data_IF_719614091739
#
_entry.id   IF_719614091739
#
_cell.length_a   1.000
_cell.length_b   1.000
_cell.length_c   1.000
_cell.angle_alpha   90.00
_cell.angle_beta   90.00
_cell.angle_gamma   90.00
#
_symmetry.space_group_name_H-M   'P 1'
#
loop_
_entity.id
_entity.type
_entity.pdbx_description
1 polymer ?
#
# COMPACT_ATOMS: atom_id res chain seq x y z
N UNK A 1 10.01 9.78 -3.83
CA UNK A 1 10.48 9.36 -2.88
C UNK A 1 11.03 7.72 -2.62
N UNK A 2 11.79 7.81 -1.75
CA UNK A 2 12.18 5.81 -1.70
C UNK A 2 11.45 5.27 -0.75
N UNK A 3 10.29 4.42 -0.82
CA UNK A 3 9.90 3.78 0.11
C UNK A 3 9.75 2.01 -0.38
N UNK A 4 10.13 1.24 0.92
CA UNK A 4 9.93 -0.40 0.61
C UNK A 4 10.76 -0.96 -0.81
N UNK A 5 12.27 -0.15 -0.95
CA UNK A 5 12.81 -0.62 -2.35
C UNK A 5 12.05 0.07 -3.24
N UNK A 6 11.59 0.65 -3.61
CA UNK A 6 10.89 1.39 -5.12
C UNK A 6 10.54 3.09 -4.66
N UNK A 7 10.81 4.06 -6.05
CA UNK A 7 10.31 5.08 -6.16
C UNK A 7 8.57 5.25 -5.87
N UNK A 8 8.44 6.07 -5.18
CA UNK A 8 6.94 6.64 -4.82
C UNK A 8 6.42 8.10 -5.68
N UNK A 9 5.83 8.48 -6.32
CA UNK A 9 4.97 9.73 -5.66
C UNK A 9 3.84 9.98 -5.32
N UNK A 10 3.94 10.76 -4.30
CA UNK A 10 2.92 11.12 -3.08
C UNK A 10 2.81 12.83 -2.90
N UNK A 11 1.77 13.05 -2.57
CA UNK A 11 1.66 14.64 -2.00
C UNK A 11 1.92 14.56 -1.12
N UNK A 12 2.96 15.65 -0.54
CA UNK A 12 3.94 16.32 0.20
C UNK A 12 3.18 17.85 0.72
N UNK A 13 2.58 18.05 1.66
CA UNK A 13 2.05 19.26 1.86
C UNK A 13 3.29 20.67 2.80
N UNK A 14 3.93 21.00 2.00
CA UNK A 14 5.40 22.03 2.57
C UNK A 14 6.23 20.91 3.18
N UNK A 15 7.81 20.35 2.77
CA UNK A 15 8.28 20.03 3.87
C UNK A 15 9.63 19.90 2.86
N UNK A 16 10.80 20.03 4.21
CA UNK A 16 12.41 20.23 3.53
C UNK A 16 12.80 19.09 2.98
N UNK A 17 13.35 18.62 2.05
CA UNK A 17 13.86 17.44 1.18
C UNK A 17 15.09 17.01 2.08
N UNK A 18 14.50 15.71 2.63
CA UNK A 18 16.22 14.57 2.73
C UNK A 18 15.43 14.08 4.39
N UNK A 19 14.33 14.30 4.70
CA UNK A 19 14.46 13.87 5.72
C UNK A 19 12.99 12.28 5.93
N UNK A 20 13.38 11.22 6.77
CA UNK A 20 12.52 10.14 6.79
C UNK A 20 10.78 10.93 6.98
N UNK A 21 9.90 10.75 6.49
CA UNK A 21 8.64 10.47 6.68
C UNK A 21 7.72 9.26 6.15
N UNK A 22 6.41 9.51 7.26
CA UNK A 22 5.92 8.44 7.48
C UNK A 22 4.79 8.59 6.00
N UNK A 23 4.64 7.52 4.88
CA UNK A 23 3.75 7.46 4.00
C UNK A 23 2.72 6.94 4.86
N UNK A 24 1.48 7.53 4.69
CA UNK A 24 0.12 7.13 5.11
C UNK A 24 -0.67 6.95 4.15
N UNK A 25 -1.48 6.01 3.81
CA UNK A 25 -2.76 5.67 2.88
C UNK A 25 -3.74 4.29 3.55
N UNK A 26 -4.85 5.04 3.19
CA UNK A 26 -5.96 4.33 3.58
C UNK A 26 -6.32 2.95 2.97
N UNK A 27 -6.58 1.95 3.89
CA UNK A 27 -6.42 0.67 3.15
C UNK A 27 -7.28 0.62 2.49
N UNK A 28 -8.53 1.46 2.02
CA UNK A 28 -9.44 1.10 1.39
C UNK A 28 -9.13 1.88 -0.16
N UNK A 29 -7.98 2.60 -0.03
CA UNK A 29 -7.37 3.08 -1.95
C UNK A 29 -6.50 2.24 -2.26
N UNK A 30 -5.89 0.86 -1.78
CA UNK A 30 -5.29 -0.10 -2.04
C UNK A 30 -5.67 -1.19 -2.83
N UNK A 31 -5.00 -1.21 -4.22
CA UNK A 31 -5.05 -2.12 -5.10
C UNK A 31 -4.38 -3.29 -5.25
N UNK A 32 -5.21 -4.37 -5.84
CA UNK A 32 -4.23 -5.13 -6.66
C UNK A 32 -3.74 -5.07 -7.82
N UNK A 33 -4.51 -4.56 -8.48
CA UNK A 33 -3.92 -3.93 -10.11
C UNK A 33 -3.90 -2.57 -10.06
N UNK A 34 -2.94 -2.17 -11.11
CA UNK A 34 -2.67 -0.30 -11.45
C UNK A 34 -4.32 0.32 -11.46
N UNK A 35 -4.39 1.58 -11.23
CA UNK A 35 -5.98 2.15 -11.96
C UNK A 35 -5.43 2.89 -12.79
N UNK A 36 -3.73 3.35 -12.93
CA UNK A 36 -3.36 4.86 -13.95
C UNK A 36 -2.34 4.21 -14.47
N UNK A 37 -1.87 4.72 -14.93
CA UNK A 37 -0.68 4.61 -15.54
C UNK A 37 0.61 5.26 -14.51
N UNK A 38 0.20 6.14 -13.81
CA UNK A 38 0.42 6.86 -12.23
C UNK A 38 1.13 6.19 -11.26
N UNK A 39 0.26 5.13 -10.90
CA UNK A 39 0.04 4.31 -10.32
C UNK A 39 1.61 4.46 -9.19
N UNK A 40 1.15 4.07 -8.10
CA UNK A 40 2.73 3.37 -7.55
C UNK A 40 2.47 2.00 -7.35
N UNK A 41 3.67 1.23 -6.87
CA UNK A 41 3.29 0.10 -6.69
C UNK A 41 4.85 -0.21 -5.87
N UNK A 42 4.06 -1.25 -4.69
CA UNK A 42 4.31 -2.06 -3.33
C UNK A 42 4.76 -3.27 -3.95
N UNK A 43 6.40 -3.48 -3.45
CA UNK A 43 6.35 -5.47 -3.53
C UNK A 43 5.71 -5.72 -2.01
N UNK A 44 5.10 -6.65 -1.98
CA UNK A 44 4.65 -7.25 -0.74
C UNK A 44 4.59 -8.58 -0.72
N UNK A 45 4.50 -9.85 0.17
CA UNK A 45 4.14 -10.91 0.98
C UNK A 45 3.01 -10.85 1.54
N UNK A 46 2.12 -11.53 1.07
CA UNK A 46 0.72 -11.51 1.69
C UNK A 46 1.15 -12.72 3.07
N UNK A 47 0.53 -12.10 4.35
CA UNK A 47 0.97 -12.70 5.45
C UNK A 47 -0.27 -13.71 5.81
N UNK A 48 -1.42 -12.76 5.63
CA UNK A 48 -2.88 -13.21 6.01
C UNK A 48 -4.21 -12.88 5.88
N UNK A 49 -4.93 -13.10 5.61
CA UNK A 49 -6.36 -13.19 5.21
C UNK A 49 -7.23 -13.13 6.24
N UNK A 50 -8.19 -12.05 6.42
CA UNK A 50 -9.50 -12.24 7.10
C UNK A 50 -10.70 -11.94 6.26
N UNK A 51 -11.83 -12.40 6.88
CA UNK A 51 -12.99 -12.24 6.01
C UNK A 51 -13.82 -11.31 7.12
N UNK A 52 -15.08 -10.24 6.93
CA UNK A 52 -15.42 -9.62 7.85
C UNK A 52 -16.79 -8.93 6.95
N UNK A 53 -17.54 -9.82 7.09
CA UNK A 53 -18.72 -10.19 6.12
C UNK A 53 -18.78 -9.85 4.45
N UNK A 54 -18.98 -8.79 3.72
CA UNK A 54 -18.03 -8.76 2.03
C UNK A 54 -16.47 -8.14 2.39
N UNK A 55 -16.41 -8.07 2.92
CA UNK A 55 -14.84 -7.19 2.83
C UNK A 55 -14.00 -8.37 3.37
N UNK A 56 -13.19 -8.76 2.52
CA UNK A 56 -11.81 -9.80 2.55
C UNK A 56 -10.56 -8.41 2.72
N UNK A 57 -10.18 -8.59 3.98
CA UNK A 57 -8.74 -7.79 4.82
C UNK A 57 -7.52 -9.17 4.14
N UNK A 58 -6.60 -8.09 3.96
CA UNK A 58 -5.21 -8.62 3.41
C UNK A 58 -4.33 -8.32 3.89
N UNK A 59 -3.46 -8.77 5.03
CA UNK A 59 -2.42 -8.30 6.00
C UNK A 59 -0.98 -8.65 4.87
N UNK A 60 -0.27 -7.72 4.95
CA UNK A 60 1.12 -7.77 3.87
C UNK A 60 2.12 -7.23 4.65
N UNK A 61 3.22 -8.19 4.16
CA UNK A 61 4.43 -7.67 4.36
C UNK A 61 5.18 -6.82 3.60
N UNK A 62 5.30 -5.35 3.69
CA UNK A 62 5.77 -4.44 2.70
C UNK A 62 7.62 -4.00 3.01
N UNK A 63 8.75 -4.75 2.76
CA UNK A 63 10.17 -4.57 3.32
C UNK A 63 10.02 -4.68 5.01
N UNK A 64 8.99 -5.61 5.63
CA UNK A 64 9.47 -5.34 6.94
C UNK A 64 8.31 -4.91 7.82
N UNK A 65 7.58 -4.59 7.09
CA UNK A 65 6.80 -3.27 7.68
C UNK A 65 5.33 -4.05 7.24
N UNK A 66 4.25 -4.16 8.25
CA UNK A 66 2.49 -4.41 8.15
C UNK A 66 1.79 -3.48 7.55
N UNK A 67 1.71 -3.85 6.20
CA UNK A 67 0.46 -3.07 5.94
C UNK A 67 -0.77 -4.02 5.13
N UNK A 68 -2.17 -3.33 6.01
CA UNK A 68 -3.34 -4.00 5.92
C UNK A 68 -4.28 -2.89 4.49
N UNK A 69 -4.99 -4.25 3.94
CA UNK A 69 -5.93 -3.48 2.45
C UNK A 69 -7.22 -4.11 2.57
N UNK A 70 -8.13 -3.40 1.97
CA UNK A 70 -9.47 -4.19 2.12
C UNK A 70 -10.07 -4.09 0.90
N UNK A 71 -10.64 -5.15 0.52
CA UNK A 71 -11.42 -5.24 -0.93
C UNK A 71 -12.47 -5.86 -0.62
N UNK A 72 -13.47 -5.65 -1.98
CA UNK A 72 -14.85 -6.43 -1.07
C UNK A 72 -15.38 -8.00 -2.76
N UNK A 73 -14.32 -7.87 -3.28
CA UNK A 73 -14.44 -9.16 -4.37
C UNK A 73 -12.65 -9.12 -4.64
N UNK A 74 -12.08 -10.26 -4.55
CA UNK A 74 -11.01 -10.67 -4.73
C UNK A 74 -11.14 -12.40 -5.28
N UNK A 75 -10.72 -12.28 -6.55
CA UNK A 75 -10.88 -13.35 -7.26
C UNK A 75 -9.79 -13.86 -8.44
N UNK A 76 -8.95 -14.60 -7.93
CA UNK A 76 -8.29 -15.47 -7.18
C UNK A 76 -8.23 -15.39 -5.85
N UNK A 77 -8.83 -16.06 -4.65
CA UNK A 77 -8.30 -15.58 -3.56
C UNK A 77 -6.40 -15.54 -3.50
N UNK A 78 -5.51 -14.83 -2.87
CA UNK A 78 -4.66 -14.80 -2.50
C UNK A 78 -4.08 -15.87 -1.45
N UNK A 79 -3.61 -16.54 -1.61
CA UNK A 79 -2.52 -17.31 0.13
C UNK A 79 -1.77 -16.63 1.09
N UNK A 80 -1.70 -17.06 1.96
CA UNK A 80 -0.47 -16.66 2.75
C UNK A 80 0.67 -17.17 2.15
N UNK A 81 1.64 -15.92 1.59
CA UNK A 81 3.04 -16.56 1.55
C UNK A 81 3.09 -16.13 -0.13
N UNK A 82 1.66 -15.63 -0.78
CA UNK A 82 2.02 -15.17 -1.67
C UNK A 82 2.47 -13.43 -2.74
N UNK A 83 2.86 -13.69 -3.53
CA UNK A 83 3.88 -12.02 -3.90
C UNK A 83 2.92 -11.25 -4.46
N UNK A 84 2.54 -10.31 -3.71
CA UNK A 84 1.58 -9.22 -4.43
C UNK A 84 2.35 -7.86 -4.70
N UNK A 85 1.80 -7.83 -6.10
CA UNK A 85 1.90 -6.02 -6.03
C UNK A 85 0.72 -5.04 -5.87
N UNK A 86 0.67 -4.28 -4.84
CA UNK A 86 0.12 -3.36 -4.19
C UNK A 86 -0.05 -2.02 -4.97
N UNK A 87 -1.12 -0.97 -5.47
CA UNK A 87 -0.74 -0.21 -6.10
C UNK A 87 -1.82 0.82 -5.44
N UNK A 88 -1.63 2.19 -5.43
CA UNK A 88 -2.30 3.30 -4.86
C UNK A 88 -1.53 4.06 -5.79
N UNK A 89 -2.76 5.43 -5.73
CA UNK A 89 -2.61 6.22 -6.58
C UNK A 89 -2.10 7.59 -6.20
N UNK A 90 -1.27 8.68 -6.74
CA UNK A 90 -0.62 9.57 -5.77
C UNK A 90 -1.45 10.40 -5.03
N UNK A 91 -2.41 10.80 -5.30
CA UNK A 91 -3.67 11.07 -4.47
C UNK A 91 -3.99 11.02 -3.38
N UNK A 92 -4.17 9.63 -3.43
CA UNK A 92 -4.25 8.90 -2.08
C UNK A 92 -3.87 8.57 -0.71
N UNK A 93 -2.54 9.58 -1.15
CA UNK A 93 -1.40 8.93 0.14
C UNK A 93 -1.04 10.36 0.73
N UNK A 94 -0.55 10.39 1.90
CA UNK A 94 -0.24 11.19 2.48
C UNK A 94 1.54 11.08 3.10
N UNK A 95 1.78 12.32 2.77
CA UNK A 95 3.35 12.74 3.42
C UNK A 95 2.82 13.21 4.96
N UNK A 96 3.64 11.95 6.12
CA UNK A 96 3.63 12.98 7.53
C UNK A 96 4.91 12.82 7.88
N UNK A 97 5.71 13.65 8.41
CA UNK A 97 7.14 14.34 9.24
C UNK A 97 6.44 13.89 10.55
N UNK A 98 8.11 12.65 10.60
CA UNK A 98 7.94 12.41 12.55
C UNK A 98 9.25 13.40 12.95
N UNK A 99 8.64 13.83 14.16
CA UNK A 99 9.15 15.13 14.73
C UNK A 99 10.29 14.32 15.74
#
# INVERSE_FOLDING_TARGET
MSCGGGLINAFSRGGLHGNNKLLCIRPQHMSLAPRSATSNRLNATLTSVHWQGDLTHLLCDVAGEAVRIVMTHVNPLPRAGDKLALYFEPGDAVLIEVQ
#
